data_IF_480550459170
#
_entry.id   IF_480550459170
#
_cell.length_a   1.000
_cell.length_b   1.000
_cell.length_c   1.000
_cell.angle_alpha   90.00
_cell.angle_beta   90.00
_cell.angle_gamma   90.00
#
_symmetry.space_group_name_H-M   'P 1'
#
loop_
_entity.id
_entity.type
_entity.pdbx_description
1 polymer ?
#
# COMPACT_ATOMS: atom_id res chain seq x y z
N UNK A 1 41.63 -9.37 0.13
CA UNK A 1 40.21 -8.83 -0.11
C UNK A 1 39.49 -9.80 0.21
N UNK A 2 39.01 -9.79 2.04
CA UNK A 2 38.48 -10.93 2.46
C UNK A 2 37.01 -10.92 1.87
N UNK A 3 36.39 -11.11 1.43
CA UNK A 3 34.91 -11.81 1.20
C UNK A 3 34.20 -12.06 2.32
N UNK A 4 33.87 -11.32 2.99
CA UNK A 4 32.96 -11.93 4.16
C UNK A 4 31.53 -12.72 3.68
N UNK A 5 31.68 -14.03 3.27
CA UNK A 5 30.74 -14.90 3.38
C UNK A 5 30.17 -15.36 4.61
N UNK A 6 28.80 -14.57 4.95
CA UNK A 6 27.96 -14.84 6.04
C UNK A 6 28.00 -15.58 5.95
N UNK A 7 27.86 -16.81 7.11
CA UNK A 7 27.52 -18.08 7.36
C UNK A 7 25.17 -17.56 7.68
N UNK A 8 24.64 -18.95 7.19
CA UNK A 8 23.46 -19.09 7.51
C UNK A 8 23.19 -19.25 8.88
N UNK A 9 24.03 -18.54 9.69
CA UNK A 9 23.67 -19.24 10.96
C UNK A 9 22.41 -19.26 11.38
N UNK A 10 21.21 -18.97 10.98
CA UNK A 10 19.43 -18.82 11.09
C UNK A 10 18.70 -19.12 10.42
N UNK A 11 19.63 -19.63 9.10
CA UNK A 11 18.12 -19.73 7.57
C UNK A 11 17.93 -21.39 7.79
N UNK A 12 18.51 -22.69 8.94
CA UNK A 12 18.27 -23.61 8.70
C UNK A 12 17.18 -23.71 10.43
N UNK A 13 16.88 -22.51 10.84
CA UNK A 13 15.92 -22.31 12.01
C UNK A 13 14.60 -22.38 11.15
N UNK A 14 14.33 -21.62 10.57
CA UNK A 14 12.98 -21.60 10.07
C UNK A 14 12.65 -22.47 9.01
N UNK A 15 11.34 -23.77 9.09
CA UNK A 15 10.80 -24.56 8.23
C UNK A 15 9.66 -23.95 7.25
N UNK A 16 9.29 -22.63 7.26
CA UNK A 16 8.35 -22.28 6.77
C UNK A 16 8.52 -20.52 6.08
N UNK A 17 8.50 -19.91 5.24
CA UNK A 17 8.88 -18.42 4.92
C UNK A 17 7.57 -18.24 4.00
N UNK A 18 7.44 -16.97 4.42
CA UNK A 18 6.46 -16.30 3.67
C UNK A 18 6.38 -14.80 3.02
N UNK A 19 6.68 -14.86 1.85
CA UNK A 19 6.65 -13.70 1.04
C UNK A 19 5.34 -12.99 0.75
N UNK A 20 5.73 -11.33 1.27
CA UNK A 20 4.41 -10.57 0.95
C UNK A 20 4.70 -9.49 -0.22
N UNK A 21 4.80 -10.13 -1.10
CA UNK A 21 4.99 -8.68 -2.69
C UNK A 21 4.23 -7.31 -2.25
N UNK A 22 4.72 -6.47 -3.20
CA UNK A 22 4.15 -5.28 -2.73
C UNK A 22 2.81 -5.17 -3.85
N UNK A 23 1.40 -4.18 -3.19
CA UNK A 23 0.75 -4.53 -3.91
C UNK A 23 0.75 -4.33 -5.38
N UNK A 24 0.12 -5.41 -6.41
CA UNK A 24 -0.13 -4.92 -7.75
C UNK A 24 -1.55 -3.81 -7.54
N UNK A 25 -1.76 -4.14 -9.04
CA UNK A 25 -2.62 -2.42 -9.43
C UNK A 25 -3.70 -3.09 -8.90
N UNK A 26 -4.17 -4.08 -8.83
CA UNK A 26 -5.67 -4.70 -8.52
C UNK A 26 -5.66 -4.35 -7.31
N UNK A 27 -4.98 -5.00 -6.36
CA UNK A 27 -4.25 -5.08 -4.92
C UNK A 27 -4.68 -3.07 -4.74
N UNK A 28 -3.91 -2.13 -5.62
CA UNK A 28 -4.56 -1.02 -4.87
C UNK A 28 -5.45 -0.44 -5.22
N UNK A 29 -6.33 -0.81 -6.25
CA UNK A 29 -7.72 -0.66 -6.11
C UNK A 29 -8.66 -1.00 -5.35
N UNK A 30 -8.25 -2.12 -4.86
CA UNK A 30 -9.30 -2.93 -3.34
C UNK A 30 -8.56 -1.83 -1.91
N UNK A 31 -7.16 -1.66 -2.14
CA UNK A 31 -6.39 -0.95 -0.74
C UNK A 31 -7.56 0.91 -0.50
N UNK A 32 -7.43 1.49 -1.73
CA UNK A 32 -7.92 2.38 -2.11
C UNK A 32 -9.86 2.56 -1.56
N UNK A 33 -10.27 1.65 -2.43
CA UNK A 33 -11.69 1.22 -1.60
C UNK A 33 -11.73 1.70 -0.58
N UNK A 34 -11.28 0.15 -0.35
CA UNK A 34 -11.40 -0.37 1.51
C UNK A 34 -11.20 0.54 2.53
N UNK A 35 -9.58 1.55 2.56
CA UNK A 35 -9.73 2.53 3.63
C UNK A 35 -9.92 3.79 3.33
N UNK A 36 -10.52 4.60 2.02
CA UNK A 36 -11.21 5.78 1.78
C UNK A 36 -12.29 5.41 2.41
N UNK A 37 -13.40 4.13 2.19
CA UNK A 37 -14.91 3.71 2.42
C UNK A 37 -14.24 3.21 4.03
N UNK A 38 -13.62 2.78 4.95
CA UNK A 38 -13.55 2.47 6.18
C UNK A 38 -13.48 3.88 7.19
N UNK A 39 -12.36 4.57 6.37
CA UNK A 39 -12.50 6.22 7.04
C UNK A 39 -13.38 6.76 7.08
N UNK A 40 -14.38 7.07 5.80
CA UNK A 40 -15.59 7.63 5.95
C UNK A 40 -16.64 7.51 6.56
N UNK A 41 -16.86 5.80 6.86
CA UNK A 41 -17.50 5.34 7.72
C UNK A 41 -17.18 5.03 9.16
N UNK A 42 -15.91 4.62 9.61
CA UNK A 42 -15.79 4.30 10.82
C UNK A 42 -16.02 3.04 10.56
N UNK A 43 -16.25 2.12 12.00
CA UNK A 43 -16.38 0.67 11.94
C UNK A 43 -18.01 -0.07 11.60
N UNK A 44 -18.76 1.24 11.26
CA UNK A 44 -20.10 0.68 10.89
C UNK A 44 -20.99 1.23 9.88
N UNK A 45 -20.49 2.08 8.94
CA UNK A 45 -20.89 2.96 8.07
C UNK A 45 -20.98 2.19 6.40
N UNK A 46 -22.36 2.73 5.96
CA UNK A 46 -22.82 2.54 4.34
C UNK A 46 -22.79 3.31 4.30
N UNK A 47 -21.77 4.38 3.46
CA UNK A 47 -21.68 5.34 2.46
C UNK A 47 -21.07 4.94 1.56
N UNK A 48 -21.23 5.41 0.41
CA UNK A 48 -20.90 4.96 -0.76
C UNK A 48 -19.70 5.49 -1.08
N UNK A 49 -18.89 5.67 -2.30
CA UNK A 49 -18.05 6.63 -3.04
C UNK A 49 -18.72 7.83 -3.61
N UNK A 50 -18.88 9.08 -3.60
CA UNK A 50 -19.08 9.94 -4.77
C UNK A 50 -19.15 9.16 -6.31
N UNK A 51 -20.17 9.39 -6.66
CA UNK A 51 -20.50 9.35 -8.37
C UNK A 51 -19.59 9.34 -9.46
N UNK A 52 -18.28 10.25 -9.12
CA UNK A 52 -17.53 10.07 -9.81
C UNK A 52 -15.97 10.54 -9.04
N UNK A 53 -16.04 9.54 -8.38
CA UNK A 53 -14.39 8.82 -7.52
C UNK A 53 -13.60 8.62 -8.45
N UNK A 54 -12.43 8.85 -8.89
CA UNK A 54 -11.91 7.92 -9.89
C UNK A 54 -10.72 7.26 -8.71
N UNK A 55 -10.89 6.02 -8.60
CA UNK A 55 -10.21 5.37 -7.69
C UNK A 55 -9.06 5.27 -8.80
N UNK A 56 -9.60 4.86 -10.32
CA UNK A 56 -8.25 4.18 -10.90
C UNK A 56 -7.28 4.94 -11.16
N UNK A 57 -6.86 6.36 -10.91
CA UNK A 57 -5.77 7.05 -10.85
C UNK A 57 -5.10 7.42 -9.60
N UNK A 58 -5.57 7.14 -8.26
CA UNK A 58 -5.64 6.60 -7.48
C UNK A 58 -5.01 5.33 -7.03
N UNK A 59 -5.12 4.36 -7.94
CA UNK A 59 -4.55 3.00 -7.69
C UNK A 59 -2.67 3.16 -8.87
N UNK A 60 -3.44 4.26 -9.99
CA UNK A 60 -1.82 3.92 -10.97
C UNK A 60 -1.17 4.95 -10.46
N UNK A 61 -1.42 6.10 -9.63
CA UNK A 61 -0.08 6.66 -8.72
C UNK A 61 0.33 6.62 -7.75
N UNK A 62 -0.47 5.41 -7.29
CA UNK A 62 0.60 4.78 -5.82
C UNK A 62 0.88 3.37 -6.08
N UNK A 63 1.59 3.18 -7.32
CA UNK A 63 2.63 2.07 -7.65
C UNK A 63 3.65 2.58 -6.66
N UNK A 64 4.74 1.10 -6.23
CA UNK A 64 5.90 1.14 -5.79
C UNK A 64 5.46 1.82 -4.23
N UNK A 65 4.31 2.40 -3.23
CA UNK A 65 3.66 2.54 -2.28
C UNK A 65 3.28 1.32 -1.63
N UNK A 66 3.61 0.67 0.05
CA UNK A 66 3.16 -0.42 0.28
C UNK A 66 1.76 0.22 1.18
N UNK A 67 0.48 -0.81 1.12
CA UNK A 67 -0.59 -0.70 1.59
C UNK A 67 -0.88 0.08 2.85
N UNK A 68 0.13 -0.13 3.79
CA UNK A 68 0.44 1.15 4.90
C UNK A 68 1.00 2.05 4.50
N UNK A 69 1.10 2.68 3.58
CA UNK A 69 1.68 3.88 3.27
C UNK A 69 0.44 4.24 2.39
N UNK A 70 -0.08 4.00 1.90
CA UNK A 70 -1.99 4.15 1.34
C UNK A 70 -2.67 4.29 2.27
N UNK A 71 -2.84 3.38 3.48
CA UNK A 71 -3.54 3.76 4.56
C UNK A 71 -2.94 4.86 5.40
N UNK A 72 -2.27 5.30 5.98
CA UNK A 72 -1.69 6.74 6.22
C UNK A 72 -2.23 8.01 5.56
N UNK A 73 -1.66 8.04 4.35
CA UNK A 73 -2.50 8.75 3.22
C UNK A 73 -3.95 9.03 3.27
N UNK A 74 -4.76 7.95 3.08
CA UNK A 74 -5.83 8.39 3.25
C UNK A 74 -6.47 8.92 4.81
N UNK A 75 -5.61 8.24 6.02
CA UNK A 75 -5.84 8.92 7.39
C UNK A 75 -6.06 10.37 7.88
N UNK A 76 -4.28 10.70 6.50
CA UNK A 76 -4.26 11.97 7.06
C UNK A 76 -4.75 12.43 6.27
N UNK A 77 -5.20 12.06 5.15
CA UNK A 77 -6.36 13.21 4.23
C UNK A 77 -7.54 13.20 5.15
N UNK A 78 -8.43 12.37 5.55
CA UNK A 78 -9.52 12.17 6.13
C UNK A 78 -9.67 12.16 7.37
N UNK A 79 -9.70 13.18 7.99
CA UNK A 79 -9.15 13.58 9.14
C UNK A 79 -10.75 13.58 10.16
N UNK A 80 -11.05 13.29 11.20
CA UNK A 80 -12.79 13.38 11.52
C UNK A 80 -13.27 14.88 11.27
N UNK A 81 -12.74 15.86 11.37
CA UNK A 81 -12.86 17.41 10.72
C UNK A 81 -13.26 17.20 9.41
N UNK A 82 -12.07 16.58 8.31
CA UNK A 82 -12.40 16.48 6.89
C UNK A 82 -13.87 15.74 6.53
N UNK A 83 -13.92 14.17 7.30
CA UNK A 83 -15.43 14.13 7.48
C UNK A 83 -16.58 14.48 7.50
N UNK A 84 -16.84 14.99 8.39
CA UNK A 84 -17.74 15.97 9.21
C UNK A 84 -18.29 16.55 7.97
N UNK A 85 -17.15 18.01 7.27
CA UNK A 85 -17.38 18.74 6.69
C UNK A 85 -17.68 17.86 5.13
N UNK A 86 -17.48 16.89 4.51
CA UNK A 86 -18.03 16.16 3.01
C UNK A 86 -19.48 15.40 4.49
N UNK A 87 -19.66 14.92 5.46
CA UNK A 87 -21.51 14.82 5.38
C UNK A 87 -22.40 16.11 5.47
N UNK A 88 -21.61 17.22 5.92
CA UNK A 88 -22.40 18.98 6.10
C UNK A 88 -22.57 18.92 4.65
N UNK A 89 -21.94 18.13 3.79
CA UNK A 89 -22.51 18.75 2.44
C UNK A 89 -21.61 20.02 1.89
N UNK A 90 -20.54 20.47 2.15
CA UNK A 90 -20.04 21.80 2.40
C UNK A 90 -18.76 21.66 1.55
N UNK A 91 -18.41 20.55 1.18
CA UNK A 91 -17.01 20.22 -0.05
C UNK A 91 -17.47 18.59 0.20
N UNK A 92 -17.59 18.40 -1.30
CA UNK A 92 -17.51 17.12 -1.92
C UNK A 92 -16.03 16.17 -1.22
N UNK A 93 -15.40 15.14 -1.11
CA UNK A 93 -14.62 14.72 -1.55
C UNK A 93 -13.87 14.14 -3.10
N UNK A 94 -12.44 14.77 -3.06
CA UNK A 94 -11.94 14.17 -4.47
C UNK A 94 -10.43 13.55 -4.22
N UNK A 95 -10.25 12.96 -4.99
CA UNK A 95 -8.78 11.69 -5.05
C UNK A 95 -7.84 13.37 -5.38
N UNK A 96 -7.54 14.35 -5.64
CA UNK A 96 -6.61 15.03 -5.94
C UNK A 96 -6.54 15.79 -4.26
N UNK A 97 -7.28 15.43 -2.95
CA UNK A 97 -6.80 15.71 -1.85
C UNK A 97 -6.00 14.71 -1.37
N UNK A 98 -5.40 13.76 -1.94
CA UNK A 98 -4.92 12.47 -1.65
C UNK A 98 -3.58 12.73 -1.84
N UNK A 99 -3.42 12.91 -3.26
CA UNK A 99 -1.87 13.28 -3.75
C UNK A 99 -1.10 13.97 -2.86
N UNK A 100 -1.07 15.33 -1.98
CA UNK A 100 -0.05 15.46 -1.42
C UNK A 100 0.45 14.95 -0.18
N UNK A 101 -0.50 14.02 0.63
CA UNK A 101 -0.53 13.14 1.65
C UNK A 101 0.27 11.53 0.93
N UNK A 102 -0.06 11.64 0.00
CA UNK A 102 0.69 10.15 -0.81
C UNK A 102 2.16 10.50 -0.74
N UNK A 103 2.72 11.46 -1.65
CA UNK A 103 3.72 12.00 -1.87
C UNK A 103 4.39 12.17 -0.13
N UNK A 104 4.30 12.12 0.43
CA UNK A 104 4.79 12.43 1.45
C UNK A 104 4.88 10.63 2.45
N UNK A 105 4.58 10.06 1.66
CA UNK A 105 4.77 8.38 2.50
C UNK A 105 6.03 7.67 1.85
N UNK A 106 6.64 6.98 2.55
CA UNK A 106 7.81 5.85 1.88
C UNK A 106 7.64 5.40 0.69
N UNK A 107 8.04 5.29 -0.50
CA UNK A 107 7.68 4.95 -1.69
C UNK A 107 8.91 3.58 -1.81
N UNK A 108 8.44 1.91 -2.43
CA UNK A 108 9.27 1.19 -2.50
C UNK A 108 9.80 1.23 -3.89
N UNK A 109 11.11 1.63 -4.37
CA UNK A 109 11.78 1.27 -5.57
C UNK A 109 12.12 0.11 -6.01
N UNK A 110 11.77 0.02 -7.64
CA UNK A 110 11.89 -1.18 -8.11
C UNK A 110 13.34 -1.99 -7.79
N UNK A 111 14.71 -1.45 -7.50
CA UNK A 111 15.45 -2.06 -7.26
C UNK A 111 15.65 -2.72 -5.64
N UNK A 112 14.79 -1.82 -4.80
CA UNK A 112 14.66 -2.59 -3.67
C UNK A 112 13.58 -3.97 -3.96
N UNK A 113 12.57 -3.84 -4.27
CA UNK A 113 11.41 -4.56 -4.46
C UNK A 113 12.45 -6.41 -5.12
N UNK A 114 13.39 -5.75 -5.90
CA UNK A 114 13.94 -6.65 -6.88
C UNK A 114 15.26 -7.62 -5.95
N UNK A 115 15.90 -7.15 -4.64
CA UNK A 115 16.64 -7.41 -3.86
C UNK A 115 15.73 -8.19 -2.63
N UNK A 116 14.47 -7.53 -2.53
CA UNK A 116 13.58 -8.77 -1.59
C UNK A 116 13.63 -9.94 -2.33
N UNK A 117 12.74 -9.34 -3.62
CA UNK A 117 12.79 -10.71 -4.19
C UNK A 117 13.71 -12.09 -4.37
N UNK A 118 14.88 -11.48 -4.56
CA UNK A 118 15.88 -12.19 -4.72
C UNK A 118 16.77 -12.66 -3.40
N UNK A 119 16.23 -12.25 -2.56
CA UNK A 119 16.45 -12.98 -1.23
C UNK A 119 15.65 -14.09 -0.27
N UNK A 120 13.99 -14.16 -1.36
CA UNK A 120 13.48 -14.26 -1.33
C UNK A 120 13.54 -16.11 -1.68
N UNK A 121 14.10 -15.76 -3.04
CA UNK A 121 14.20 -16.86 -4.08
C UNK A 121 15.11 -17.67 -3.23
N UNK A 122 16.44 -16.93 -2.68
CA UNK A 122 17.73 -17.76 -1.88
C UNK A 122 17.56 -18.27 -1.19
N UNK A 123 16.44 -18.16 -0.13
CA UNK A 123 15.90 -18.43 0.86
C UNK A 123 14.51 -19.86 1.13
N UNK A 124 14.22 -19.86 -0.14
CA UNK A 124 13.23 -20.72 -0.30
C UNK A 124 12.83 -21.47 -1.17
N UNK A 125 14.56 -21.61 -2.33
CA UNK A 125 14.38 -22.33 -3.28
C UNK A 125 13.14 -22.30 -4.71
N UNK A 126 12.59 -21.01 -4.12
CA UNK A 126 11.62 -20.52 -5.06
C UNK A 126 11.93 -20.35 -6.61
N UNK A 127 11.75 -20.47 -7.44
CA UNK A 127 12.26 -19.87 -9.04
C UNK A 127 11.10 -18.74 -9.06
N UNK A 128 12.00 -17.80 -9.61
CA UNK A 128 11.14 -16.49 -10.15
C UNK A 128 9.80 -16.85 -11.54
N UNK A 129 8.55 -17.02 -11.12
CA UNK A 129 7.70 -16.46 -11.53
C UNK A 129 7.16 -14.96 -12.10
N UNK A 130 7.63 -14.80 -12.89
CA UNK A 130 8.13 -13.38 -13.62
C UNK A 130 6.67 -12.83 -14.06
N UNK A 131 5.44 -12.47 -13.07
CA UNK A 131 4.67 -11.48 -13.71
C UNK A 131 4.97 -10.48 -14.00
#
# INVERSE_FOLDING_TARGET
>A
MQIFTGEPEKQGFFEKFLFFPYPGYPDRVMLWKHFVKKCLNGEGGKKEFPDNFDISSLAHISEGYSAGAIYKAVRQTLTPRRVQRIEGGKRPLTETEFINALARQEVTYQSDAKKYMDFTCKITDLERELE
#
